data_IF_443914697521
#
_entry.id   IF_443914697521
#
_cell.length_a   1.000
_cell.length_b   1.000
_cell.length_c   1.000
_cell.angle_alpha   90.00
_cell.angle_beta   90.00
_cell.angle_gamma   90.00
#
_symmetry.space_group_name_H-M   'P 1'
#
loop_
_entity.id
_entity.type
_entity.pdbx_description
1 polymer ?
#
# COMPACT_ATOMS: atom_id res chain seq x y z
N UNK A 1 -6.17 -1.40 -6.43
CA UNK A 1 -5.12 -0.16 -6.45
C UNK A 1 -4.85 -0.43 -7.93
N UNK A 2 -4.16 0.81 -8.64
CA UNK A 2 -3.70 1.22 -10.05
C UNK A 2 -2.81 2.32 -9.52
N UNK A 3 -1.23 2.06 -10.17
CA UNK A 3 -0.02 2.36 -10.09
C UNK A 3 0.19 2.92 -11.59
N UNK A 4 0.35 3.72 -11.87
CA UNK A 4 1.37 4.52 -13.17
C UNK A 4 2.31 4.08 -13.03
N UNK A 5 3.17 4.67 -14.38
CA UNK A 5 4.45 4.50 -14.56
C UNK A 5 5.42 5.35 -13.85
N UNK A 6 4.73 6.25 -13.59
CA UNK A 6 5.55 6.91 -12.45
C UNK A 6 5.68 6.54 -11.17
N UNK A 7 4.69 5.60 -10.76
CA UNK A 7 5.14 4.94 -9.47
C UNK A 7 3.67 5.72 -8.30
N UNK A 8 3.30 6.70 -8.88
CA UNK A 8 1.97 7.15 -8.06
C UNK A 8 0.80 6.12 -8.27
N UNK A 9 -0.29 6.62 -7.91
CA UNK A 9 -1.57 6.13 -8.16
C UNK A 9 -2.84 6.10 -7.20
N UNK A 10 -3.86 5.15 -7.10
CA UNK A 10 -4.44 5.55 -6.22
C UNK A 10 -5.61 4.01 -5.97
N UNK A 11 -6.23 3.71 -5.04
CA UNK A 11 -6.94 2.62 -4.70
C UNK A 11 -7.90 3.01 -3.70
N UNK A 12 -8.89 1.71 -3.77
CA UNK A 12 -10.07 1.89 -2.46
C UNK A 12 -9.94 0.49 -1.54
N UNK A 13 -10.12 0.79 -0.26
CA UNK A 13 -10.16 -0.32 0.49
C UNK A 13 -11.57 -0.33 0.88
N UNK A 14 -12.61 -1.17 0.70
CA UNK A 14 -13.77 -1.64 1.15
C UNK A 14 -13.91 -2.90 2.20
N UNK A 15 -14.05 -2.63 3.54
CA UNK A 15 -14.50 -3.41 4.31
C UNK A 15 -16.20 -3.50 4.89
N UNK A 16 -16.98 -4.19 5.57
CA UNK A 16 -18.19 -4.26 6.32
C UNK A 16 -18.49 -3.21 6.82
N UNK A 17 -17.41 -2.66 7.61
CA UNK A 17 -17.55 -1.29 8.65
C UNK A 17 -17.37 0.72 7.59
N UNK A 18 -16.49 0.09 7.27
CA UNK A 18 -16.20 1.06 6.00
C UNK A 18 -15.46 0.97 4.95
N UNK A 19 -15.75 2.44 3.49
CA UNK A 19 -14.67 2.32 2.52
C UNK A 19 -14.35 3.51 2.78
N UNK A 20 -12.72 3.79 2.15
CA UNK A 20 -11.69 4.59 1.87
C UNK A 20 -11.33 4.58 0.68
N UNK A 21 -10.86 5.71 0.27
CA UNK A 21 -9.99 5.91 -0.77
C UNK A 21 -8.68 6.59 -0.52
N UNK A 22 -7.41 5.69 -0.93
CA UNK A 22 -6.39 5.90 -0.91
C UNK A 22 -5.19 6.67 -2.34
N UNK A 23 -4.26 7.17 -1.83
CA UNK A 23 -3.51 7.71 -2.53
C UNK A 23 -2.66 7.39 -2.60
N UNK A 24 -1.42 6.64 -3.00
CA UNK A 24 -0.12 6.35 -3.30
C UNK A 24 0.65 7.73 -3.90
N UNK A 25 1.72 8.28 -2.90
CA UNK A 25 2.60 9.04 -3.85
C UNK A 25 4.21 8.72 -3.82
N UNK A 26 5.13 8.67 -4.91
CA UNK A 26 6.25 8.16 -4.58
C UNK A 26 7.04 9.23 -3.70
N UNK A 27 7.76 8.50 -2.60
CA UNK A 27 7.97 9.68 -1.55
C UNK A 27 10.01 9.84 -2.27
N UNK A 28 9.68 11.17 -2.65
CA UNK A 28 10.93 11.57 -3.23
C UNK A 28 11.97 11.39 -2.32
N UNK A 29 12.12 11.29 -0.88
CA UNK A 29 12.91 11.53 -0.14
C UNK A 29 13.99 9.97 0.37
N UNK A 30 12.80 8.90 -0.39
CA UNK A 30 13.42 7.58 -0.27
C UNK A 30 14.71 7.17 -0.45
N UNK A 31 14.93 6.47 0.54
CA UNK A 31 16.70 6.11 0.25
C UNK A 31 17.07 4.90 0.30
N UNK A 32 17.20 4.02 -0.78
CA UNK A 32 17.28 2.91 -1.45
C UNK A 32 18.50 2.15 -0.23
N UNK A 33 17.65 1.05 0.30
CA UNK A 33 18.53 -0.04 1.54
C UNK A 33 17.91 0.38 2.38
N UNK A 34 17.59 1.68 2.73
CA UNK A 34 17.32 1.80 4.37
C UNK A 34 15.89 1.63 4.42
N UNK A 35 15.51 0.13 5.84
CA UNK A 35 14.00 -0.08 6.10
C UNK A 35 13.71 0.69 6.70
N UNK A 36 13.62 2.10 7.16
CA UNK A 36 12.74 3.43 7.77
C UNK A 36 12.31 4.23 6.94
N UNK A 37 13.30 4.16 5.93
CA UNK A 37 12.90 5.13 4.78
C UNK A 37 11.82 4.40 3.82
N UNK A 38 10.41 5.34 3.62
CA UNK A 38 9.37 4.71 3.20
C UNK A 38 9.44 4.92 1.80
N UNK A 39 9.23 3.99 0.99
CA UNK A 39 8.98 3.97 -0.61
C UNK A 39 8.26 4.96 -1.28
N UNK A 40 7.03 5.22 -0.57
CA UNK A 40 5.72 5.85 -1.03
C UNK A 40 5.08 6.28 0.25
N UNK A 41 4.54 7.23 0.28
CA UNK A 41 3.35 8.16 0.94
C UNK A 41 1.99 7.77 0.81
N UNK A 42 1.48 7.54 1.58
CA UNK A 42 -0.16 7.08 1.71
C UNK A 42 -1.17 8.12 2.21
N UNK A 43 -1.91 9.22 1.24
CA UNK A 43 -2.89 9.84 1.51
C UNK A 43 -4.35 9.46 1.68
N UNK A 44 -4.94 9.74 2.52
CA UNK A 44 -6.59 9.35 2.56
C UNK A 44 -7.50 10.29 1.55
N UNK A 45 -8.03 10.25 1.18
CA UNK A 45 -9.25 11.63 0.35
C UNK A 45 -10.53 11.28 1.53
N UNK A 46 -10.34 12.61 2.09
CA UNK A 46 -10.91 13.32 2.78
C UNK A 46 -12.38 14.22 2.03
N UNK A 47 -13.48 14.24 2.79
CA UNK A 47 -14.62 15.48 2.03
C UNK A 47 -13.39 17.41 2.20
N UNK A 48 -12.65 17.05 2.63
CA UNK A 48 -11.76 18.46 2.26
C UNK A 48 -10.97 18.58 1.97
N UNK A 49 -10.10 17.27 1.23
CA UNK A 49 -8.79 17.16 0.67
C UNK A 49 -8.27 15.96 1.06
N UNK A 50 -7.37 15.45 0.24
CA UNK A 50 -6.16 14.28 0.79
C UNK A 50 -5.64 14.94 1.79
N UNK A 51 -5.27 14.21 2.62
CA UNK A 51 -4.44 14.38 4.10
C UNK A 51 -2.95 12.89 4.04
N UNK A 52 -2.00 13.34 4.45
CA UNK A 52 -1.02 12.45 4.74
C UNK A 52 -1.65 11.57 6.12
N UNK A 53 -2.16 9.71 5.50
CA UNK A 53 -2.47 9.34 6.68
C UNK A 53 -1.59 7.70 6.74
N UNK A 54 -0.30 7.95 6.00
CA UNK A 54 0.29 6.78 6.19
C UNK A 54 1.65 6.61 5.09
N UNK A 55 2.15 5.51 5.44
CA UNK A 55 3.45 5.00 4.72
C UNK A 55 3.44 3.71 4.23
N UNK A 56 4.18 3.36 2.81
CA UNK A 56 4.24 2.52 2.38
C UNK A 56 5.74 1.77 1.29
N UNK A 57 5.78 1.17 1.82
CA UNK A 57 7.55 -0.04 2.16
C UNK A 57 7.48 -0.86 0.68
N UNK A 58 8.14 -0.70 -0.75
CA UNK A 58 8.19 -1.42 -1.80
C UNK A 58 9.07 -2.96 -0.88
N UNK A 59 8.52 -4.09 -0.64
CA UNK A 59 9.11 -4.91 -0.62
C UNK A 59 9.27 -6.51 -1.77
N UNK A 60 10.49 -7.25 -1.48
CA UNK A 60 10.45 -8.14 -2.91
C UNK A 60 9.83 -9.42 -2.19
N UNK A 61 9.11 -10.85 -2.60
CA UNK A 61 9.01 -11.89 -2.21
C UNK A 61 10.36 -12.30 -2.31
N UNK A 62 10.60 -12.68 -1.26
CA UNK A 62 12.13 -13.63 -1.35
C UNK A 62 12.20 -15.19 -1.25
N UNK A 63 10.68 -15.69 -1.12
CA UNK A 63 10.72 -17.78 -1.02
C UNK A 63 8.97 -17.39 -1.62
N UNK A 64 8.85 -18.82 -2.11
CA UNK A 64 7.81 -19.76 -2.61
C UNK A 64 7.98 -19.42 -4.53
N UNK A 65 6.60 -19.75 -4.98
CA UNK A 65 6.01 -19.07 -6.59
C UNK A 65 6.31 -17.99 -6.76
N UNK A 66 6.38 -17.13 -6.17
CA UNK A 66 6.04 -15.15 -6.87
C UNK A 66 7.54 -14.79 -6.31
N UNK A 67 8.38 -16.16 -5.82
CA UNK A 67 9.81 -15.42 -6.22
C UNK A 67 10.07 -13.93 -6.58
N UNK A 68 11.07 -13.08 -6.14
CA UNK A 68 11.35 -11.85 -7.10
C UNK A 68 10.13 -10.85 -7.57
N UNK A 69 8.82 -11.30 -7.00
CA UNK A 69 7.99 -10.11 -7.49
C UNK A 69 7.89 -9.36 -6.55
N UNK A 70 7.37 -8.15 -6.86
CA UNK A 70 7.44 -6.92 -5.83
C UNK A 70 5.91 -6.69 -5.30
N UNK A 71 5.60 -6.21 -4.15
CA UNK A 71 4.56 -6.24 -3.76
C UNK A 71 4.90 -4.74 -2.51
N UNK A 72 3.91 -4.61 -2.04
CA UNK A 72 3.41 -2.70 -1.48
C UNK A 72 3.41 -3.60 0.11
N UNK A 73 3.70 -2.72 0.85
CA UNK A 73 3.47 -3.11 2.47
C UNK A 73 3.58 -1.90 2.96
N UNK A 74 2.50 -1.55 3.83
CA UNK A 74 1.46 -0.18 4.44
C UNK A 74 0.87 -0.09 5.31
N UNK A 75 0.90 0.90 6.00
CA UNK A 75 -0.18 1.25 7.35
C UNK A 75 -0.50 2.46 6.59
N UNK A 76 -2.13 2.58 7.31
CA UNK A 76 -2.86 3.75 7.20
C UNK A 76 -3.64 4.03 8.47
N UNK A 77 -2.89 4.88 9.01
CA UNK A 77 -3.45 5.18 10.74
C UNK A 77 -4.17 6.70 10.68
N UNK A 78 -5.49 6.35 10.59
CA UNK A 78 -6.58 7.40 10.79
C UNK A 78 -7.83 7.12 11.36
N UNK A 79 -8.03 7.98 12.70
CA UNK A 79 -8.48 8.04 13.71
C UNK A 79 -9.97 7.37 13.67
N UNK A 80 -10.80 7.23 12.22
CA UNK A 80 -11.85 6.27 11.98
C UNK A 80 -11.71 4.14 12.45
N UNK A 81 -10.54 3.93 12.71
CA UNK A 81 -9.68 2.92 13.05
C UNK A 81 -9.84 3.09 14.47
N UNK A 82 -10.21 1.72 15.24
CA UNK A 82 -9.72 1.43 16.54
C UNK A 82 -8.22 1.25 16.81
N UNK A 83 -7.27 1.08 15.37
CA UNK A 83 -5.64 0.23 15.26
C UNK A 83 -5.62 0.57 13.86
N UNK A 84 -4.18 1.32 13.91
CA UNK A 84 -3.57 1.20 12.34
C UNK A 84 -3.78 0.13 11.47
N UNK A 85 -4.54 0.40 10.32
CA UNK A 85 -4.50 -0.92 9.42
C UNK A 85 -3.29 -0.91 8.85
N UNK A 86 -2.83 -2.32 8.67
CA UNK A 86 -1.88 -2.45 7.89
C UNK A 86 -2.15 -3.55 6.98
N UNK A 87 -1.39 -3.04 5.24
CA UNK A 87 -2.22 -3.52 4.10
C UNK A 87 -1.45 -3.89 3.70
N UNK A 88 -1.42 -4.87 2.77
CA UNK A 88 -0.47 -5.49 1.80
C UNK A 88 -0.92 -5.46 0.18
N UNK A 89 -0.48 -4.61 -1.02
CA UNK A 89 -1.06 -4.74 -2.52
C UNK A 89 -0.03 -6.03 -2.62
N UNK A 90 -0.37 -6.73 -3.69
CA UNK A 90 -0.14 -7.47 -4.64
C UNK A 90 -0.04 -7.38 -6.04
N UNK A 91 0.72 -7.98 -7.18
CA UNK A 91 0.21 -7.35 -8.16
C UNK A 91 -0.06 -8.47 -8.76
N UNK A 92 -1.65 -7.98 -8.96
CA UNK A 92 -2.56 -8.85 -10.25
C UNK A 92 -2.24 -9.52 -11.51
N UNK A 93 -2.32 -7.93 -12.18
CA UNK A 93 -1.70 -7.88 -13.35
C UNK A 93 -0.72 -6.65 -13.65
N UNK A 94 0.66 -7.20 -14.60
CA UNK A 94 1.27 -6.04 -15.08
C UNK A 94 1.13 -6.23 -16.54
N UNK A 95 0.81 -4.58 -16.98
CA UNK A 95 0.60 -4.29 -18.39
C UNK A 95 1.66 -5.18 -19.18
N UNK A 96 1.21 -5.99 -19.92
CA UNK A 96 2.28 -6.78 -20.97
C UNK A 96 3.13 -5.30 -21.76
N UNK A 97 2.11 -4.74 -22.18
CA UNK A 97 2.29 -3.83 -23.56
C UNK A 97 1.04 -2.05 -23.16
N UNK A 98 2.24 -0.99 -23.49
CA UNK A 98 1.92 0.46 -23.37
C UNK A 98 0.24 0.79 -23.36
N UNK A 99 -0.33 0.65 -21.76
CA UNK A 99 -0.80 1.64 -20.94
C UNK A 99 -0.51 1.35 -19.67
N UNK A 100 0.35 2.80 -19.49
CA UNK A 100 0.94 2.67 -17.92
C UNK A 100 0.40 2.32 -16.73
N UNK A 101 -0.23 1.48 -16.73
CA UNK A 101 -0.71 0.95 -15.14
C UNK A 101 -0.35 -0.19 -14.87
N UNK A 102 0.21 -0.78 -13.34
CA UNK A 102 0.11 -2.03 -12.89
C UNK A 102 -0.89 -1.60 -11.61
N UNK A 103 -1.82 -3.11 -12.16
CA UNK A 103 -3.01 -3.38 -10.95
C UNK A 103 -2.19 -4.20 -9.85
N UNK A 104 -2.82 -3.31 -8.74
CA UNK A 104 -2.50 -4.56 -6.73
C UNK A 104 -3.85 -5.00 -6.59
N UNK A 105 -3.74 -6.05 -6.20
CA UNK A 105 -5.13 -6.68 -5.22
C UNK A 105 -4.66 -5.78 -4.11
N UNK A 106 -5.57 -5.10 -3.51
CA UNK A 106 -4.98 -4.86 -1.68
C UNK A 106 -5.46 -5.60 -0.88
N UNK A 107 -4.93 -6.66 -0.15
CA UNK A 107 -4.98 -7.17 1.17
C UNK A 107 -5.01 -6.70 2.62
N UNK A 108 -6.19 -6.94 3.18
CA UNK A 108 -5.60 -6.50 4.33
C UNK A 108 -5.63 -8.04 5.40
N UNK A 109 -4.87 -7.91 6.50
CA UNK A 109 -3.91 -9.15 7.51
C UNK A 109 -4.79 -8.53 8.32
N UNK A 110 -5.53 -9.64 9.02
CA UNK A 110 -5.72 -9.30 10.74
C UNK A 110 -4.28 -9.12 11.45
N UNK A 111 -3.67 -8.11 12.63
CA UNK A 111 -3.03 -8.57 13.00
C UNK A 111 -2.92 -9.71 13.79
N UNK A 112 -1.99 -10.81 13.89
CA UNK A 112 -1.84 -11.88 14.57
C UNK A 112 -1.98 -11.83 16.14
N UNK A 113 -2.84 -11.70 17.06
CA UNK A 113 -2.83 -11.57 18.46
C UNK A 113 -1.40 -12.63 18.73
N UNK A 114 -0.67 -11.39 19.43
CA UNK A 114 0.93 -12.07 19.95
C UNK A 114 -0.06 -12.38 21.20
N UNK A 115 -0.07 -13.57 21.05
CA UNK A 115 0.06 -14.77 22.21
C UNK A 115 0.91 -14.48 23.37
N UNK A 116 0.35 -13.58 24.28
CA UNK A 116 1.15 -13.19 25.23
C UNK A 116 2.12 -14.45 26.38
N UNK A 117 3.06 -14.82 25.92
CA UNK A 117 4.09 -15.82 26.26
C UNK A 117 3.90 -15.40 27.66
#
# INVERSE_FOLDING_TARGET
MILDATGNGEGNYTSLRQTFNFIFEKNPEHKQGDSNSPSHLVHLKGASGAFEAGAAWTKTVQEGANRGAKFFSFTVDDPSFEAPLNLTAFVLVKAKDKEDFTEYEVVWRRPRAVAAA
#
